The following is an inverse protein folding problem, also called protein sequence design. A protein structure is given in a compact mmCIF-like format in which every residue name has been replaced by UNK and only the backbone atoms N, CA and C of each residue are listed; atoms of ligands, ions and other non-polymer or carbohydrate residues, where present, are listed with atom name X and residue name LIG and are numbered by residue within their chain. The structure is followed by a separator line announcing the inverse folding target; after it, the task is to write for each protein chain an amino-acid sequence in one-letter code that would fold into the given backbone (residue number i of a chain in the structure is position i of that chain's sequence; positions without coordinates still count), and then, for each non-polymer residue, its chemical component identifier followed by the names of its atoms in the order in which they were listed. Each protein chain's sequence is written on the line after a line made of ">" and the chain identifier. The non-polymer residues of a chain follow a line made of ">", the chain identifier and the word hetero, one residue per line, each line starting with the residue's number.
data_IF_713835001790
#
_entry.id   IF_713835001790
#
_cell.length_a   1.000
_cell.length_b   1.000
_cell.length_c   1.000
_cell.angle_alpha   90.00
_cell.angle_beta   90.00
_cell.angle_gamma   90.00
#
_symmetry.space_group_name_H-M   'P 1'
#
loop_
_entity.id
_entity.type
_entity.pdbx_description
1 polymer ?
#
# COMPACT_ATOMS: atom_id res chain seq x y z
N UNK A 1 19.27 20.43 -15.19
CA UNK A 1 19.16 20.24 -14.82
C UNK A 1 18.48 19.86 -14.14
N UNK A 2 18.55 20.09 -13.91
CA UNK A 2 18.18 19.85 -12.59
C UNK A 2 16.86 19.63 -12.20
N UNK A 3 16.33 20.10 -13.52
CA UNK A 3 15.26 20.34 -13.12
C UNK A 3 14.43 19.04 -12.94
N UNK A 4 14.62 18.41 -14.04
CA UNK A 4 14.00 17.06 -13.47
C UNK A 4 14.27 16.79 -11.94
N UNK A 5 15.54 16.53 -11.79
CA UNK A 5 15.75 16.22 -10.42
C UNK A 5 15.03 16.92 -9.30
N UNK A 6 14.97 18.40 -9.70
CA UNK A 6 13.86 19.30 -9.02
C UNK A 6 12.76 18.33 -8.79
N UNK A 7 12.03 17.88 -9.97
CA UNK A 7 10.40 17.50 -9.84
C UNK A 7 10.47 15.80 -9.29
N UNK A 8 11.71 15.35 -9.06
CA UNK A 8 11.76 14.14 -8.14
C UNK A 8 11.41 14.30 -6.89
N UNK A 9 12.53 15.46 -6.31
CA UNK A 9 12.36 16.04 -5.16
C UNK A 9 10.86 16.37 -4.64
N UNK A 10 10.37 16.97 -5.43
CA UNK A 10 9.04 17.50 -5.06
C UNK A 10 8.09 16.51 -4.65
N UNK A 11 7.76 15.94 -6.44
CA UNK A 11 6.76 14.68 -6.28
C UNK A 11 7.38 13.41 -6.13
N UNK A 12 8.25 13.35 -5.42
CA UNK A 12 9.35 12.15 -5.26
C UNK A 12 8.52 11.18 -4.43
N UNK A 13 9.32 9.77 -4.52
CA UNK A 13 8.74 8.58 -4.49
C UNK A 13 8.74 8.48 -3.26
N UNK A 14 7.59 7.43 -2.21
CA UNK A 14 7.50 7.57 -0.78
C UNK A 14 8.59 6.79 -0.13
N UNK A 15 9.13 7.04 1.07
CA UNK A 15 9.68 6.20 2.26
C UNK A 15 8.95 5.03 2.81
N UNK A 16 9.33 4.26 3.23
CA UNK A 16 8.55 3.72 4.45
C UNK A 16 7.96 4.18 5.29
N UNK A 17 8.09 5.32 6.08
CA UNK A 17 7.92 6.00 6.59
C UNK A 17 6.54 6.73 6.71
N UNK A 18 6.57 7.05 5.17
CA UNK A 18 5.55 8.22 4.51
C UNK A 18 4.37 6.76 4.18
N UNK A 19 4.42 5.11 4.03
CA UNK A 19 3.25 4.70 3.68
C UNK A 19 3.25 4.17 4.92
N UNK A 20 3.96 4.17 6.27
CA UNK A 20 3.01 3.92 7.61
C UNK A 20 2.32 5.06 8.01
N UNK A 21 2.70 6.09 7.86
CA UNK A 21 2.12 7.70 8.43
C UNK A 21 0.74 7.03 7.65
N UNK A 22 0.61 7.30 5.96
CA UNK A 22 -0.63 6.90 5.60
C UNK A 22 -1.75 5.75 5.51
N UNK A 23 -0.82 4.27 6.30
CA UNK A 23 -1.77 3.58 6.71
C UNK A 23 -2.16 3.86 7.94
N UNK A 24 -1.18 4.25 8.67
CA UNK A 24 -1.96 4.93 9.90
C UNK A 24 -3.14 5.85 10.45
N UNK A 25 -3.42 6.49 8.97
CA UNK A 25 -4.28 7.84 8.56
C UNK A 25 -5.19 7.65 8.67
N UNK A 26 -5.75 6.34 8.10
CA UNK A 26 -7.06 5.55 7.88
C UNK A 26 -7.99 5.43 9.60
N UNK A 27 -9.33 4.97 9.13
CA UNK A 27 -9.64 5.44 10.54
C UNK A 27 -9.39 4.17 10.95
N UNK A 28 -9.30 3.53 12.59
CA UNK A 28 -9.12 2.58 13.59
C UNK A 28 -8.17 1.72 13.09
N UNK A 29 -6.76 1.93 12.52
CA UNK A 29 -5.94 1.54 11.85
C UNK A 29 -5.07 1.47 12.89
N UNK A 30 -4.66 0.51 13.92
CA UNK A 30 -3.72 -0.17 14.37
C UNK A 30 -1.91 -0.52 13.98
N UNK A 31 -1.25 -0.69 14.23
CA UNK A 31 0.49 -1.20 13.56
C UNK A 31 0.05 -2.21 14.40
N UNK A 32 0.82 -3.51 13.53
CA UNK A 32 2.07 -4.44 14.63
C UNK A 32 2.34 -5.33 14.03
N UNK A 33 2.99 -6.05 14.26
CA UNK A 33 3.95 -6.49 13.71
C UNK A 33 3.84 -8.36 13.45
N UNK A 34 4.42 -9.13 12.44
CA UNK A 34 4.20 -10.45 11.85
C UNK A 34 5.56 -11.19 11.32
N UNK A 35 6.25 -12.02 12.18
CA UNK A 35 7.26 -12.41 11.52
C UNK A 35 8.71 -11.40 11.21
N UNK A 36 8.29 -10.14 11.98
CA UNK A 36 9.54 -9.19 11.42
C UNK A 36 8.95 -8.11 10.78
N UNK A 37 7.80 -8.42 10.60
CA UNK A 37 7.51 -7.03 9.29
C UNK A 37 6.34 -6.13 9.92
N UNK A 38 6.18 -5.09 9.57
CA UNK A 38 5.16 -4.49 10.15
C UNK A 38 3.78 -4.92 9.51
N UNK A 39 2.78 -4.81 10.09
CA UNK A 39 1.63 -5.14 9.30
C UNK A 39 0.41 -4.00 10.01
N UNK A 40 -0.91 -3.48 9.56
CA UNK A 40 -1.79 -2.90 9.42
C UNK A 40 -3.18 -3.20 9.85
N UNK A 41 -3.52 -2.85 10.74
CA UNK A 41 -4.96 -4.11 10.60
C UNK A 41 -6.00 -3.18 11.15
N UNK A 42 -7.09 -3.07 10.77
CA UNK A 42 -8.16 -2.43 10.84
C UNK A 42 -9.23 -3.98 11.37
N UNK A 43 -9.88 -3.26 12.79
CA UNK A 43 -10.54 -4.00 13.62
C UNK A 43 -10.09 -5.43 13.75
N UNK A 44 -8.61 -5.90 13.99
CA UNK A 44 -7.76 -6.90 13.54
C UNK A 44 -7.62 -7.66 12.78
N UNK A 45 -8.28 -7.07 11.53
CA UNK A 45 -7.87 -7.77 9.79
C UNK A 45 -6.47 -7.09 9.65
N UNK A 46 -5.74 -7.95 8.87
CA UNK A 46 -4.53 -7.13 8.09
C UNK A 46 -5.10 -6.68 6.71
N UNK A 47 -4.41 -5.42 6.70
CA UNK A 47 -5.09 -4.91 5.33
C UNK A 47 -3.82 -4.45 4.35
N UNK A 48 -2.51 -4.34 5.24
CA UNK A 48 -1.64 -3.73 4.57
C UNK A 48 -0.36 -4.44 5.58
N UNK A 49 1.02 -4.54 4.78
CA UNK A 49 2.33 -4.81 5.39
C UNK A 49 3.26 -3.82 5.09
N UNK A 50 4.46 -4.09 5.58
CA UNK A 50 5.50 -3.31 4.88
C UNK A 50 6.80 -4.08 5.32
N UNK A 51 7.71 -3.71 4.30
CA UNK A 51 8.57 -4.48 3.89
C UNK A 51 9.73 -3.33 3.98
N UNK A 52 10.17 -3.09 4.82
CA UNK A 52 11.29 -2.15 4.72
C UNK A 52 12.91 -2.45 3.82
N UNK A 53 13.27 -3.78 4.31
CA UNK A 53 14.25 -3.75 3.55
C UNK A 53 14.18 -4.06 2.04
N UNK A 54 12.82 -4.23 1.49
CA UNK A 54 12.78 -4.43 0.62
C UNK A 54 12.51 -3.43 -0.23
N UNK A 55 12.15 -2.23 0.57
CA UNK A 55 11.62 -0.89 -0.30
C UNK A 55 9.98 -0.99 -0.79
N UNK A 56 9.23 -2.27 -0.08
CA UNK A 56 7.71 -1.97 -0.81
C UNK A 56 6.92 -2.53 0.46
N UNK A 57 5.34 -2.09 0.33
CA UNK A 57 4.29 -2.48 0.89
C UNK A 57 3.34 -3.15 0.21
N UNK A 58 2.97 -4.55 1.05
CA UNK A 58 1.42 -5.49 0.06
C UNK A 58 0.56 -5.01 0.89
N UNK A 59 -0.82 -4.38 -0.56
CA UNK A 59 -1.92 -4.37 0.20
C UNK A 59 -2.68 -5.76 -0.05
N UNK A 60 -3.68 -6.01 0.66
CA UNK A 60 -4.51 -7.17 0.23
C UNK A 60 -5.93 -6.81 -0.58
N UNK A 61 -5.94 -7.02 -1.55
CA UNK A 61 -7.18 -6.57 -2.76
C UNK A 61 -7.94 -7.40 -2.96
N UNK A 62 -8.50 -7.17 -3.69
CA UNK A 62 -9.16 -8.67 -4.48
C UNK A 62 -8.51 -8.89 -5.74
N UNK A 63 -8.59 -9.87 -6.63
CA UNK A 63 -8.09 -10.02 -7.59
C UNK A 63 -8.49 -8.39 -8.85
N UNK A 64 -9.73 -8.42 -8.95
CA UNK A 64 -9.93 -7.34 -9.92
C UNK A 64 -9.47 -6.06 -9.13
N UNK A 65 -9.59 -5.80 -8.17
CA UNK A 65 -8.62 -4.54 -7.93
C UNK A 65 -7.30 -4.41 -8.11
N UNK A 66 -6.49 -5.85 -7.92
CA UNK A 66 -4.83 -6.31 -8.24
C UNK A 66 -5.03 -5.57 -9.62
N UNK A 67 -5.89 -6.48 -10.44
CA UNK A 67 -5.59 -6.60 -12.28
C UNK A 67 -5.63 -4.82 -12.64
N UNK A 68 -6.84 -4.60 -11.94
CA UNK A 68 -7.45 -2.41 -12.18
C UNK A 68 -5.39 -2.07 -12.01
N UNK A 69 -4.79 -2.05 -11.51
CA UNK A 69 -4.04 -1.19 -10.60
C UNK A 69 -2.18 -1.67 -11.45
N UNK A 70 -2.24 -3.14 -11.33
CA UNK A 70 -1.31 -3.50 -12.41
C UNK A 70 -1.26 -3.24 -13.16
N UNK A 71 -2.22 -2.90 -14.05
CA UNK A 71 -2.63 -3.09 -15.52
C UNK A 71 -2.30 -1.57 -15.68
N UNK A 72 -2.77 -0.36 -14.57
CA UNK A 72 -2.55 1.06 -14.64
C UNK A 72 -1.07 1.71 -14.34
N UNK A 73 -0.69 0.34 -13.54
CA UNK A 73 0.85 1.66 -12.99
C UNK A 73 1.51 0.46 -12.73
N UNK A 74 1.97 -0.42 -13.79
CA UNK A 74 2.39 -1.52 -13.52
C UNK A 74 3.92 -1.53 -13.19
N UNK A 75 4.95 -0.27 -13.24
CA UNK A 75 5.73 0.02 -11.86
C UNK A 75 5.53 0.03 -10.79
N UNK A 76 4.53 0.43 -10.48
CA UNK A 76 4.21 0.39 -9.28
C UNK A 76 3.77 -0.69 -8.59
N UNK A 77 2.84 -1.49 -9.33
CA UNK A 77 2.08 -2.46 -8.68
C UNK A 77 2.21 -3.77 -9.38
N UNK A 78 2.70 -4.90 -8.48
CA UNK A 78 2.63 -6.28 -8.76
C UNK A 78 2.02 -6.92 -7.86
N UNK A 79 1.78 -8.07 -8.50
CA UNK A 79 1.04 -9.18 -7.72
C UNK A 79 2.06 -9.78 -7.29
N UNK A 80 1.53 -10.42 -5.51
CA UNK A 80 2.93 -10.90 -4.58
C UNK A 80 3.07 -12.41 -5.44
N UNK A 81 3.91 -12.90 -5.45
CA UNK A 81 4.17 -14.42 -5.42
C UNK A 81 3.67 -15.06 -5.21
N UNK A 82 3.44 -16.40 -5.75
CA UNK A 82 2.26 -17.39 -5.53
C UNK A 82 0.94 -17.04 -5.50
N UNK A 83 0.77 -18.03 -4.01
CA UNK A 83 -0.79 -18.13 -3.91
C UNK A 83 -1.26 -16.60 -3.51
N UNK A 84 -0.93 -15.85 -2.38
CA UNK A 84 -0.65 -14.50 -1.73
C UNK A 84 -1.69 -13.74 -3.06
N UNK A 85 -0.88 -13.54 -4.24
CA UNK A 85 -0.48 -13.21 -5.53
C UNK A 85 -1.92 -13.13 -6.09
N UNK A 86 -2.18 -14.76 -6.26
CA UNK A 86 -3.22 -15.07 -7.18
C UNK A 86 -4.74 -14.72 -5.88
N UNK A 87 -4.69 -14.64 -4.77
CA UNK A 87 -5.71 -13.83 -4.08
C UNK A 87 -5.73 -12.30 -4.25
N UNK A 88 -4.93 -11.80 -4.31
CA UNK A 88 -5.19 -10.09 -4.58
C UNK A 88 -3.90 -9.46 -3.86
N UNK A 89 -2.90 -9.91 -3.10
CA UNK A 89 -2.32 -9.33 -2.20
C UNK A 89 -0.84 -8.96 -3.53
N UNK A 90 -1.24 -7.67 -3.29
CA UNK A 90 -0.22 -6.53 -4.45
C UNK A 90 1.16 -6.17 -3.47
N UNK A 91 2.01 -5.84 -4.57
CA UNK A 91 3.28 -5.20 -4.03
C UNK A 91 3.05 -3.76 -4.00
N UNK A 92 3.30 -2.68 -2.98
CA UNK A 92 3.12 -1.41 -4.34
C UNK A 92 5.06 -1.19 -3.70
N UNK A 93 5.55 -0.72 -4.90
CA UNK A 93 7.06 -0.47 -4.96
C UNK A 93 7.13 1.26 -4.98
N UNK A 94 7.66 1.74 -3.07
CA UNK A 94 7.44 3.11 -2.67
C UNK A 94 8.56 3.65 -3.63
N UNK A 95 9.65 3.35 -4.19
CA UNK A 95 10.35 4.05 -5.19
C UNK A 95 10.03 4.61 -6.20
N UNK A 96 8.50 4.07 -6.87
CA UNK A 96 8.36 4.28 -8.04
C UNK A 96 6.86 4.99 -7.81
N UNK A 97 5.99 5.40 -6.60
CA UNK A 97 4.72 5.88 -6.44
C UNK A 97 4.98 7.17 -5.72
N UNK A 98 4.19 7.70 -5.82
CA UNK A 98 3.60 8.96 -5.12
C UNK A 98 2.83 9.00 -4.10
N UNK A 99 2.63 9.84 -3.16
CA UNK A 99 1.45 9.94 -1.98
C UNK A 99 0.33 9.30 -2.47
N UNK A 100 -0.64 10.12 -3.67
CA UNK A 100 -2.15 9.62 -3.85
C UNK A 100 -2.04 8.36 -4.30
N UNK A 101 -0.80 7.59 -5.26
CA UNK A 101 -0.91 6.75 -5.56
C UNK A 101 -1.07 5.70 -4.63
N UNK A 102 -0.12 5.86 -3.63
CA UNK A 102 0.23 4.95 -2.44
C UNK A 102 -1.30 4.88 -1.13
N UNK A 103 -1.95 6.04 -1.23
CA UNK A 103 -3.03 6.24 0.00
C UNK A 103 -4.23 5.40 -0.71
N UNK A 104 -4.31 5.58 -2.31
CA UNK A 104 -4.96 5.37 -2.77
C UNK A 104 -5.65 3.94 -2.46
N UNK A 105 -4.24 3.49 -2.79
CA UNK A 105 -4.05 1.80 -2.57
C UNK A 105 -4.50 1.32 -1.49
N UNK A 106 -3.88 1.93 -0.76
CA UNK A 106 -4.33 1.31 1.23
C UNK A 106 -5.66 1.58 1.17
N UNK A 107 -6.29 2.39 1.12
CA UNK A 107 -7.91 2.93 1.26
C UNK A 107 -8.66 2.09 0.71
N UNK A 108 -8.10 1.52 -0.19
CA UNK A 108 -9.06 0.89 -1.30
C UNK A 108 -8.96 -0.67 -0.21
N UNK A 109 -7.36 -0.99 -0.04
CA UNK A 109 -7.68 -2.70 1.10
C UNK A 109 -8.22 -2.31 2.47
N UNK A 110 -8.11 -0.85 2.93
CA UNK A 110 -8.35 -1.00 4.08
C UNK A 110 -10.11 -0.85 3.62
N UNK A 111 -10.93 -0.28 2.52
CA UNK A 111 -12.31 -0.75 2.60
C UNK A 111 -12.61 -1.89 2.60
N UNK A 112 -11.98 -2.71 1.86
CA UNK A 112 -12.50 -4.39 1.45
C UNK A 112 -12.09 -4.84 3.29
N UNK A 113 -11.07 -4.46 4.29
CA UNK A 113 -11.47 -5.52 5.79
C UNK A 113 -11.88 -5.12 6.24
N UNK A 114 -12.48 -3.53 6.27
CA UNK A 114 -13.25 -2.63 7.41
C UNK A 114 -14.49 -3.44 7.88
N UNK A 115 -15.20 -3.38 8.54
CA UNK A 115 -16.78 -3.20 8.84
C UNK A 115 -17.61 -2.28 7.86
N UNK A 116 -18.55 -3.16 7.86
CA UNK A 116 -19.86 -2.33 7.39
C UNK A 116 -20.02 -1.35 7.97
N UNK A 117 -20.68 0.17 7.64
CA UNK A 117 -20.74 1.07 8.43
C UNK A 117 -19.79 1.67 9.15
N UNK A 118 -17.97 1.17 8.84
CA UNK A 118 -16.79 2.17 9.59
C UNK A 118 -16.56 2.88 8.10
N UNK A 119 -16.83 4.32 8.08
CA UNK A 119 -16.74 4.91 6.65
C UNK A 119 -14.92 5.76 6.89
N UNK A 120 -14.80 5.98 5.79
CA UNK A 120 -13.89 7.00 5.64
C UNK A 120 -14.33 8.53 5.77
N UNK A 121 -13.80 9.26 6.29
CA UNK A 121 -14.14 10.94 6.43
C UNK A 121 -13.56 11.89 5.83
#
# INVERSE_FOLDING_TARGET
>A
MPTILGCRLLGREMSVDDYRRLALSLPEVAASSHQNHPDFRVRGKIFATLWPERGYGVVMLTREEQDVLVGAEPAVFAPVAGGWGLRGSTIVMLDQADEKTVYSALRMAWRRKAPKGLALT
#
